data_IF_134213625869
#
_entry.id   IF_134213625869
#
_cell.length_a   1.000
_cell.length_b   1.000
_cell.length_c   1.000
_cell.angle_alpha   90.00
_cell.angle_beta   90.00
_cell.angle_gamma   90.00
#
_symmetry.space_group_name_H-M   'P 1'
#
loop_
_entity.id
_entity.type
_entity.pdbx_description
1 polymer ?
#
# COMPACT_ATOMS: atom_id res chain seq x y z
N UNK A 1 -23.55 -82.76 20.97
CA UNK A 1 -24.32 -81.63 19.60
C UNK A 1 -23.83 -80.72 20.81
N UNK A 2 -22.76 -80.01 21.62
CA UNK A 2 -22.60 -79.16 22.18
C UNK A 2 -20.82 -78.17 22.03
N UNK A 3 -20.25 -78.57 21.65
CA UNK A 3 -18.76 -78.85 21.45
C UNK A 3 -18.13 -78.21 20.26
N UNK A 4 -18.78 -78.02 18.88
CA UNK A 4 -18.71 -77.80 17.91
C UNK A 4 -18.97 -76.23 17.37
N UNK A 5 -19.58 -75.45 18.06
CA UNK A 5 -20.67 -73.98 17.99
C UNK A 5 -19.62 -72.63 18.23
N UNK A 6 -18.39 -72.64 19.46
CA UNK A 6 -17.44 -72.05 20.02
C UNK A 6 -16.16 -71.67 19.15
N UNK A 7 -16.27 -72.63 18.41
CA UNK A 7 -14.58 -72.11 17.53
C UNK A 7 -14.84 -71.15 16.39
N UNK A 8 -16.04 -70.88 15.78
CA UNK A 8 -16.25 -70.06 14.24
C UNK A 8 -16.11 -68.42 14.77
N UNK A 9 -16.85 -67.99 15.88
CA UNK A 9 -16.80 -66.94 16.29
C UNK A 9 -15.62 -65.87 16.87
N UNK A 10 -14.53 -66.56 17.02
CA UNK A 10 -13.33 -66.50 17.51
C UNK A 10 -12.14 -65.81 16.53
N UNK A 11 -12.58 -66.97 15.20
CA UNK A 11 -11.37 -66.36 14.12
C UNK A 11 -12.01 -65.30 13.38
N UNK A 12 -13.30 -64.82 13.26
CA UNK A 12 -13.56 -63.54 12.15
C UNK A 12 -13.68 -62.61 13.18
N UNK A 13 -13.43 -62.08 14.49
CA UNK A 13 -13.41 -61.05 14.93
C UNK A 13 -11.60 -60.91 15.25
N UNK A 14 -11.10 -61.26 14.86
CA UNK A 14 -9.78 -61.08 15.22
C UNK A 14 -8.69 -60.59 13.52
N UNK A 15 -9.31 -61.24 12.67
CA UNK A 15 -9.33 -60.82 11.07
C UNK A 15 -9.53 -59.37 11.10
N UNK A 16 -10.99 -58.77 11.42
CA UNK A 16 -11.25 -57.72 11.48
C UNK A 16 -10.39 -56.64 12.10
N UNK A 17 -9.96 -57.14 13.30
CA UNK A 17 -9.24 -55.71 13.70
C UNK A 17 -8.35 -55.62 13.51
N UNK A 18 -7.23 -56.24 12.58
CA UNK A 18 -6.13 -56.16 12.48
C UNK A 18 -6.41 -55.07 10.54
N UNK A 19 -7.02 -55.59 10.01
CA UNK A 19 -7.43 -54.79 9.06
C UNK A 19 -8.02 -53.12 9.40
N UNK A 20 -8.58 -53.37 10.48
CA UNK A 20 -8.81 -51.94 10.44
C UNK A 20 -8.04 -51.15 11.56
N UNK A 21 -6.60 -52.05 12.14
CA UNK A 21 -5.71 -51.33 12.87
C UNK A 21 -4.53 -51.32 11.90
N UNK A 22 -4.13 -51.49 10.19
CA UNK A 22 -3.14 -51.49 9.29
C UNK A 22 -3.83 -50.25 8.60
N UNK A 23 -5.43 -50.18 8.40
CA UNK A 23 -6.06 -49.10 7.43
C UNK A 23 -5.39 -47.33 8.53
N UNK A 24 -5.80 -47.95 9.43
CA UNK A 24 -5.18 -46.79 10.42
C UNK A 24 -4.09 -46.01 10.35
N UNK A 25 -3.34 -46.72 10.49
CA UNK A 25 -1.89 -46.66 10.44
C UNK A 25 -1.17 -46.13 8.89
N UNK A 26 -1.81 -47.41 8.19
CA UNK A 26 -1.53 -46.56 6.59
C UNK A 26 -1.63 -45.53 6.60
N UNK A 27 -3.07 -45.12 6.70
CA UNK A 27 -3.86 -43.55 6.61
C UNK A 27 -3.11 -42.39 6.98
N UNK A 28 -2.89 -42.38 8.10
CA UNK A 28 -2.17 -41.63 8.86
C UNK A 28 -0.29 -41.57 8.31
N UNK A 29 -0.03 -42.48 8.25
CA UNK A 29 1.39 -42.30 7.10
C UNK A 29 1.56 -41.64 5.98
N UNK A 30 0.57 -42.14 5.07
CA UNK A 30 0.45 -41.48 3.58
C UNK A 30 -0.13 -40.25 3.88
N UNK A 31 -0.92 -39.59 5.13
CA UNK A 31 -1.14 -38.21 5.23
C UNK A 31 -0.36 -37.40 5.75
N UNK A 32 0.32 -37.96 6.26
CA UNK A 32 1.13 -37.34 6.85
C UNK A 32 2.69 -37.10 5.93
N UNK A 33 2.88 -37.91 4.89
CA UNK A 33 4.04 -38.12 3.86
C UNK A 33 3.33 -36.94 2.72
N UNK A 34 1.77 -36.92 2.62
CA UNK A 34 1.69 -35.97 1.50
C UNK A 34 1.79 -34.82 1.74
N UNK A 35 1.55 -34.30 3.43
CA UNK A 35 1.81 -32.85 3.88
C UNK A 35 3.35 -32.46 3.91
N UNK A 36 4.13 -33.72 4.25
CA UNK A 36 5.55 -32.95 4.25
C UNK A 36 6.00 -32.76 2.69
N UNK A 37 5.37 -33.35 1.73
CA UNK A 37 5.62 -33.05 0.10
C UNK A 37 5.25 -31.95 -0.10
N UNK A 38 4.16 -31.84 0.25
CA UNK A 38 3.27 -29.92 -0.32
C UNK A 38 4.49 -29.30 0.91
N UNK A 39 4.72 -28.82 2.27
CA UNK A 39 5.56 -28.54 2.54
C UNK A 39 6.78 -28.03 1.97
N UNK A 40 7.54 -29.22 1.45
CA UNK A 40 8.96 -29.09 0.35
C UNK A 40 8.70 -28.69 -0.49
N UNK A 41 7.59 -28.85 -1.35
CA UNK A 41 7.10 -28.32 -2.40
C UNK A 41 6.81 -26.61 -2.21
N UNK A 42 5.93 -26.05 -1.07
CA UNK A 42 5.65 -24.89 -1.06
C UNK A 42 7.13 -24.04 -0.30
N UNK A 43 8.09 -24.88 0.40
CA UNK A 43 9.44 -24.31 0.84
C UNK A 43 9.84 -24.09 -0.47
N UNK A 44 10.33 -25.04 -1.33
CA UNK A 44 11.24 -24.67 -3.06
C UNK A 44 10.44 -23.61 -3.87
N UNK A 45 9.10 -23.50 -3.88
CA UNK A 45 8.49 -22.59 -4.16
C UNK A 45 8.52 -20.91 -3.91
N UNK A 46 8.62 -20.91 -2.34
CA UNK A 46 9.00 -19.74 -1.88
C UNK A 46 10.35 -19.24 -2.26
N UNK A 47 11.64 -20.26 -1.87
CA UNK A 47 12.75 -19.97 -2.06
C UNK A 47 13.14 -19.67 -3.72
N UNK A 48 12.91 -20.46 -4.19
CA UNK A 48 12.82 -19.46 -6.33
C UNK A 48 12.10 -18.76 -6.20
N UNK A 49 11.24 -18.19 -5.50
CA UNK A 49 10.13 -16.70 -5.78
C UNK A 49 11.35 -15.70 -5.44
N UNK A 50 11.40 -16.09 -3.91
CA UNK A 50 12.40 -15.01 -3.17
C UNK A 50 14.14 -15.01 -4.00
N UNK A 51 14.15 -15.94 -4.51
CA UNK A 51 15.92 -15.62 -5.16
C UNK A 51 15.43 -14.79 -6.83
N UNK A 52 14.22 -15.33 -7.36
CA UNK A 52 13.82 -14.66 -8.43
C UNK A 52 13.72 -13.13 -7.99
N UNK A 53 13.02 -12.60 -6.63
CA UNK A 53 12.82 -11.34 -6.36
C UNK A 53 13.99 -10.63 -5.90
N UNK A 54 15.37 -11.08 -5.17
CA UNK A 54 16.11 -10.81 -5.02
C UNK A 54 17.48 -10.32 -6.11
N UNK A 55 16.98 -11.23 -7.45
CA UNK A 55 17.53 -10.77 -8.76
C UNK A 55 17.07 -9.94 -8.96
N UNK A 56 15.61 -9.77 -9.24
CA UNK A 56 15.37 -8.27 -9.52
C UNK A 56 15.29 -7.13 -9.19
N UNK A 57 16.18 -7.04 -7.77
CA UNK A 57 16.21 -6.67 -7.09
C UNK A 57 17.19 -5.30 -7.34
N UNK A 58 18.49 -6.63 -7.23
CA UNK A 58 19.73 -6.24 -7.72
C UNK A 58 20.03 -5.99 -9.10
N UNK A 59 19.28 -6.47 -9.91
CA UNK A 59 19.24 -5.66 -11.56
C UNK A 59 19.25 -4.23 -11.51
N UNK A 60 18.02 -4.22 -10.58
CA UNK A 60 17.32 -2.79 -10.85
C UNK A 60 18.13 -1.81 -9.63
N UNK A 61 18.79 -1.66 -8.61
CA UNK A 61 20.13 -1.39 -8.32
C UNK A 61 21.17 -1.16 -9.22
N UNK A 62 21.36 -1.93 -9.72
CA UNK A 62 22.55 -1.92 -10.88
C UNK A 62 22.39 -1.05 -11.91
N UNK A 63 20.81 -1.02 -12.24
CA UNK A 63 20.46 0.08 -13.23
C UNK A 63 20.17 1.67 -12.87
N UNK A 64 19.52 1.47 -11.01
CA UNK A 64 19.57 2.91 -10.87
C UNK A 64 20.88 3.56 -10.59
N UNK A 65 21.92 2.79 -9.80
CA UNK A 65 23.13 3.05 -10.12
C UNK A 65 23.85 3.64 -11.81
N UNK A 66 23.90 2.93 -12.19
CA UNK A 66 24.31 3.59 -13.56
C UNK A 66 23.41 4.60 -14.05
N UNK A 67 22.27 4.38 -13.79
CA UNK A 67 21.57 6.10 -14.23
C UNK A 67 21.93 7.22 -13.33
N UNK A 68 22.11 6.88 -12.32
CA UNK A 68 22.87 7.82 -11.24
C UNK A 68 24.30 8.57 -11.70
N UNK A 69 25.35 6.94 -11.90
CA UNK A 69 26.60 7.80 -12.55
C UNK A 69 26.29 8.51 -13.99
N UNK A 70 24.98 8.44 -14.93
CA UNK A 70 25.17 8.96 -15.76
C UNK A 70 24.73 10.27 -15.81
N UNK A 71 23.97 11.07 -14.62
CA UNK A 71 23.54 12.39 -14.95
C UNK A 71 25.37 13.12 -14.24
N UNK A 72 25.45 13.92 -15.37
CA UNK A 72 26.52 14.91 -14.88
C UNK A 72 25.67 16.17 -13.86
N UNK A 73 26.44 16.33 -12.73
CA UNK A 73 26.11 17.38 -12.06
C UNK A 73 26.50 19.12 -12.79
N UNK A 74 25.05 19.66 -13.27
CA UNK A 74 25.51 20.78 -14.20
C UNK A 74 24.37 20.83 -15.19
N UNK A 75 23.56 21.77 -15.27
CA UNK A 75 22.94 21.96 -16.29
C UNK A 75 22.05 21.36 -16.69
N UNK A 76 20.49 21.60 -16.46
CA UNK A 76 19.84 22.10 -16.93
C UNK A 76 18.17 22.95 -15.55
N UNK A 77 18.44 23.90 -16.25
CA UNK A 77 16.56 23.70 -15.27
C UNK A 77 15.83 23.54 -16.43
N UNK A 78 15.24 22.08 -15.46
CA UNK A 78 14.33 21.47 -16.68
C UNK A 78 12.52 22.68 -17.24
N UNK A 79 13.25 23.65 -18.35
CA UNK A 79 11.44 24.14 -18.92
C UNK A 79 10.33 23.65 -17.87
N UNK A 80 9.57 24.34 -17.57
CA UNK A 80 8.76 24.21 -16.68
C UNK A 80 7.72 23.02 -17.99
N UNK A 81 7.98 22.16 -17.52
CA UNK A 81 6.34 20.74 -17.80
C UNK A 81 5.27 21.40 -17.79
N UNK A 82 4.54 22.00 -18.96
CA UNK A 82 2.86 22.34 -18.95
C UNK A 82 2.73 21.25 -18.28
N UNK A 83 1.88 21.33 -16.94
CA UNK A 83 0.86 21.17 -15.97
C UNK A 83 -0.20 20.24 -17.48
N UNK A 84 -0.72 19.26 -17.02
CA UNK A 84 -1.88 18.83 -17.75
C UNK A 84 -3.30 18.73 -16.65
N UNK A 85 -2.74 19.85 -15.70
CA UNK A 85 -3.36 19.92 -14.45
C UNK A 85 -4.81 20.91 -14.84
N UNK A 86 -6.26 20.84 -14.37
CA UNK A 86 -7.00 21.62 -14.82
C UNK A 86 -7.07 22.45 -13.76
N UNK A 87 -7.05 24.19 -13.86
CA UNK A 87 -6.94 24.66 -12.96
C UNK A 87 -7.94 25.06 -12.01
N UNK A 88 -7.80 25.40 -10.55
CA UNK A 88 -8.91 25.35 -9.63
C UNK A 88 -9.75 26.74 -10.40
N UNK A 89 -9.69 27.49 -11.09
CA UNK A 89 -10.46 28.44 -11.54
C UNK A 89 -11.57 27.83 -12.46
N UNK A 90 -10.98 26.91 -13.18
CA UNK A 90 -11.86 26.03 -14.32
C UNK A 90 -13.00 24.61 -13.43
N UNK A 91 -12.76 24.65 -12.31
CA UNK A 91 -13.28 23.59 -11.76
C UNK A 91 -14.72 23.68 -11.09
N UNK A 92 -15.94 22.96 -11.22
CA UNK A 92 -17.27 23.08 -11.22
C UNK A 92 -17.46 22.69 -9.54
N UNK A 93 -18.57 23.35 -9.59
CA UNK A 93 -19.44 23.35 -7.97
C UNK A 93 -20.00 21.80 -8.48
N UNK A 94 -19.43 21.13 -8.06
CA UNK A 94 -20.36 19.80 -7.74
C UNK A 94 -21.90 19.49 -7.05
N UNK A 95 -23.01 19.32 -7.75
CA UNK A 95 -24.57 19.10 -6.84
C UNK A 95 -24.85 18.41 -6.30
N UNK A 96 -24.26 17.78 -5.11
CA UNK A 96 -24.18 16.95 -3.61
C UNK A 96 -22.68 16.97 -3.26
N UNK A 97 -22.60 16.92 -2.12
CA UNK A 97 -21.22 16.04 -1.01
C UNK A 97 -20.46 15.56 -1.92
N UNK A 98 -19.67 15.54 -2.19
CA UNK A 98 -18.45 14.51 -3.23
C UNK A 98 -17.92 13.62 -2.06
N UNK A 99 -17.70 12.62 -2.46
CA UNK A 99 -17.19 11.31 -1.98
C UNK A 99 -16.09 10.94 -3.49
N UNK A 100 -15.10 10.45 -2.82
CA UNK A 100 -14.37 9.71 -3.62
C UNK A 100 -13.24 8.59 -3.00
N UNK A 101 -12.70 7.87 -3.77
CA UNK A 101 -11.71 6.81 -3.14
C UNK A 101 -10.70 7.60 -3.20
N UNK A 102 -10.12 7.31 -1.87
CA UNK A 102 -8.50 7.72 -1.12
C UNK A 102 -8.11 5.69 -1.33
N UNK A 103 -7.30 5.62 -2.31
CA UNK A 103 -6.66 4.26 -2.96
C UNK A 103 -5.75 4.14 -1.58
N UNK A 104 -5.33 3.40 -0.70
CA UNK A 104 -4.48 2.83 0.02
C UNK A 104 -3.64 1.20 -0.43
N UNK A 105 -2.34 1.82 -1.22
CA UNK A 105 -1.28 1.13 -0.96
C UNK A 105 -0.46 0.87 0.01
N UNK A 106 1.06 0.11 -0.11
CA UNK A 106 2.31 0.19 0.56
C UNK A 106 3.70 -0.09 -0.63
N UNK A 107 3.49 -1.67 -0.53
CA UNK A 107 4.83 -1.74 -1.18
C UNK A 107 4.30 -2.04 -2.88
N UNK A 108 5.20 -2.25 -3.40
CA UNK A 108 5.46 -2.93 -4.70
C UNK A 108 6.19 -4.53 -4.72
N UNK A 109 6.06 -5.11 -5.10
CA UNK A 109 6.52 -6.93 -5.11
C UNK A 109 5.88 -7.70 -4.84
N UNK A 110 5.99 -9.31 -4.46
CA UNK A 110 5.03 -10.39 -3.85
C UNK A 110 5.94 -10.52 -2.48
N UNK A 111 4.68 -11.26 -2.26
CA UNK A 111 5.50 -11.90 -0.64
C UNK A 111 4.23 -11.70 0.12
N UNK A 112 3.55 -10.89 0.59
CA UNK A 112 2.68 -10.51 1.45
C UNK A 112 1.27 -9.60 1.18
N UNK A 113 0.81 -8.94 2.20
CA UNK A 113 -0.70 -8.82 1.50
C UNK A 113 -0.73 -7.17 0.95
N UNK A 114 0.77 -6.42 1.69
CA UNK A 114 0.98 -5.51 1.29
C UNK A 114 1.93 -4.65 0.49
N UNK A 115 2.47 -6.01 -0.22
CA UNK A 115 3.18 -5.64 -1.38
C UNK A 115 2.35 -6.08 -2.59
N UNK A 116 1.92 -4.71 -3.75
CA UNK A 116 1.40 -5.41 -4.60
C UNK A 116 2.13 -5.77 -6.21
N UNK A 117 1.69 -6.44 -6.71
CA UNK A 117 2.77 -6.92 -7.74
C UNK A 117 2.70 -5.99 -8.76
N UNK A 118 3.80 -5.56 -9.19
CA UNK A 118 4.10 -4.62 -10.36
C UNK A 118 3.04 -4.37 -11.92
N UNK A 119 2.75 -5.98 -12.20
CA UNK A 119 1.94 -5.93 -13.55
C UNK A 119 0.23 -5.67 -12.63
N UNK A 120 -0.25 -5.80 -11.60
CA UNK A 120 -1.87 -5.65 -11.08
C UNK A 120 -1.84 -4.40 -11.06
N UNK A 121 -0.70 -3.39 -10.10
CA UNK A 121 -0.42 -1.93 -10.16
C UNK A 121 -0.37 -1.29 -11.89
N UNK A 122 0.37 -1.80 -12.64
CA UNK A 122 0.13 -1.03 -13.81
C UNK A 122 -1.04 -1.37 -14.47
N UNK A 123 -1.72 -2.13 -14.65
CA UNK A 123 -3.21 -2.92 -14.88
C UNK A 123 -4.07 -1.58 -14.42
N UNK A 124 -4.47 -1.80 -12.96
CA UNK A 124 -5.25 -0.54 -12.35
C UNK A 124 -4.99 0.77 -12.50
N UNK A 125 -3.60 0.97 -12.51
CA UNK A 125 -2.95 2.74 -12.97
C UNK A 125 -3.79 2.80 -13.86
N UNK A 126 -3.18 2.22 -15.66
CA UNK A 126 -3.58 2.28 -16.69
C UNK A 126 -5.49 2.02 -16.36
N UNK A 127 -5.54 1.42 -16.38
CA UNK A 127 -7.45 1.60 -16.12
C UNK A 127 -8.13 2.70 -15.63
N UNK A 128 -7.65 3.15 -14.43
CA UNK A 128 -8.09 4.43 -13.96
C UNK A 128 -7.86 5.63 -15.17
N UNK A 129 -6.56 5.98 -15.64
CA UNK A 129 -6.67 6.81 -16.64
C UNK A 129 -8.14 6.36 -17.98
N UNK A 130 -7.51 5.41 -18.58
CA UNK A 130 -8.64 4.91 -19.61
C UNK A 130 -10.08 5.09 -19.01
N UNK A 131 -10.33 4.87 -18.16
CA UNK A 131 -11.81 5.08 -17.27
C UNK A 131 -11.97 6.96 -17.63
N UNK A 132 -11.49 7.65 -17.15
CA UNK A 132 -11.54 8.71 -16.89
C UNK A 132 -11.48 9.47 -15.90
N UNK A 133 -10.47 8.99 -14.82
CA UNK A 133 -10.39 9.26 -13.58
C UNK A 133 -9.33 10.68 -13.34
N UNK A 134 -9.95 11.63 -12.99
CA UNK A 134 -8.42 12.46 -12.49
C UNK A 134 -7.63 12.19 -11.23
N UNK A 135 -6.73 11.77 -11.20
CA UNK A 135 -5.55 11.67 -9.98
C UNK A 135 -5.29 13.16 -9.37
N UNK A 136 -5.88 13.16 -7.74
CA UNK A 136 -5.97 14.14 -7.35
C UNK A 136 -4.36 14.36 -6.65
N UNK A 137 -3.75 15.40 -6.33
CA UNK A 137 -2.72 16.02 -5.84
C UNK A 137 -3.34 16.15 -3.85
N UNK A 138 -2.32 16.24 -2.83
CA UNK A 138 -3.14 16.12 -1.46
C UNK A 138 -3.47 17.58 -1.48
N UNK A 139 -3.18 18.40 -2.22
CA UNK A 139 -3.49 20.20 -2.22
C UNK A 139 -4.94 20.40 -3.09
N UNK A 140 -5.48 18.98 -4.11
CA UNK A 140 -6.34 19.39 -4.56
C UNK A 140 -7.27 18.01 -4.13
N UNK A 141 -6.83 17.83 -3.24
CA UNK A 141 -8.34 16.58 -2.60
C UNK A 141 -8.53 17.88 -1.28
N UNK A 142 -7.76 18.18 -0.93
CA UNK A 142 -7.96 18.86 0.41
C UNK A 142 -9.00 20.35 -0.24
N UNK A 143 -8.61 21.23 -1.78
CA UNK A 143 -9.34 21.65 -2.24
C UNK A 143 -11.13 21.37 -2.73
N UNK A 144 -11.04 19.66 -3.03
CA UNK A 144 -12.09 19.26 -3.16
C UNK A 144 -13.05 19.07 -1.85
N UNK A 145 -12.55 18.41 -0.86
CA UNK A 145 -13.10 18.57 0.48
C UNK A 145 -13.34 19.76 1.39
N UNK A 146 -12.55 20.80 1.03
CA UNK A 146 -13.12 22.22 1.30
C UNK A 146 -14.27 22.83 0.83
N UNK A 147 -14.34 22.92 -0.56
CA UNK A 147 -14.60 24.09 -1.34
C UNK A 147 -16.03 22.84 -1.92
N UNK A 148 -16.30 21.73 -2.12
CA UNK A 148 -17.09 21.10 -2.92
C UNK A 148 -16.98 21.57 -4.39
N UNK A 149 -15.64 21.68 -4.62
CA UNK A 149 -15.77 21.71 -6.37
C UNK A 149 -14.43 20.79 -6.49
N UNK A 150 -15.01 20.07 -7.85
CA UNK A 150 -14.36 19.23 -8.43
C UNK A 150 -13.62 19.36 -9.73
N UNK A 151 -12.68 19.15 -10.78
CA UNK A 151 -11.63 19.25 -11.68
C UNK A 151 -12.40 18.63 -12.92
N UNK A 152 -13.03 17.41 -12.82
CA UNK A 152 -13.76 16.05 -13.20
C UNK A 152 -15.00 15.66 -12.35
N UNK A 153 -16.13 14.36 -12.69
CA UNK A 153 -17.04 14.14 -11.99
C UNK A 153 -16.16 12.86 -11.47
N UNK A 154 -15.38 12.19 -12.04
CA UNK A 154 -14.92 11.14 -11.27
C UNK A 154 -13.00 11.24 -11.66
N UNK A 155 -12.77 11.19 -10.08
CA UNK A 155 -11.96 11.77 -9.26
C UNK A 155 -11.12 10.72 -8.78
N UNK A 156 -9.76 10.48 -8.01
CA UNK A 156 -9.23 9.36 -6.99
C UNK A 156 -7.77 10.05 -6.60
N UNK A 157 -8.19 9.58 -5.70
CA UNK A 157 -6.19 9.75 -4.95
C UNK A 157 -5.36 8.55 -4.55
N UNK A 158 -4.68 8.79 -4.98
CA UNK A 158 -3.47 7.45 -5.00
C UNK A 158 -2.59 7.40 -3.90
N UNK A 159 -2.66 6.75 -3.01
CA UNK A 159 -1.81 6.69 -2.03
C UNK A 159 -0.69 5.54 -1.42
N UNK A 160 0.57 5.73 -1.36
CA UNK A 160 1.35 4.18 -0.70
C UNK A 160 2.32 5.09 0.36
N UNK A 161 1.23 3.98 1.81
CA UNK A 161 2.28 4.09 2.61
C UNK A 161 3.80 3.69 2.57
N UNK A 162 4.07 4.12 4.29
CA UNK A 162 5.86 3.91 4.55
C UNK A 162 6.89 4.36 4.04
N UNK A 163 6.82 4.46 1.89
CA UNK A 163 7.77 5.41 1.62
C UNK A 163 9.19 4.16 1.36
N UNK A 164 8.82 2.68 1.21
CA UNK A 164 9.04 2.10 0.69
C UNK A 164 10.57 2.24 -0.69
N UNK A 165 11.22 1.48 -0.45
CA UNK A 165 12.44 1.73 -1.90
C UNK A 165 11.86 1.26 -2.93
N UNK A 166 10.84 -0.04 -2.82
CA UNK A 166 10.24 -0.41 -4.17
C UNK A 166 9.70 0.73 -4.92
N UNK A 167 9.05 2.35 -4.30
CA UNK A 167 8.82 3.24 -4.70
C UNK A 167 9.50 3.84 -5.72
N UNK A 168 10.52 4.23 -5.67
CA UNK A 168 11.76 4.60 -6.36
C UNK A 168 11.92 3.39 -7.61
N UNK A 169 12.47 1.89 -7.15
CA UNK A 169 12.75 1.32 -8.24
C UNK A 169 12.17 0.63 -8.76
N UNK A 170 10.56 0.04 -8.45
CA UNK A 170 9.58 -0.41 -9.62
C UNK A 170 8.68 0.69 -9.70
N UNK A 171 8.17 2.01 -8.74
CA UNK A 171 7.32 2.02 -8.87
C UNK A 171 6.91 3.72 -10.18
N UNK A 172 8.46 4.22 -9.95
CA UNK A 172 8.94 5.53 -10.56
C UNK A 172 8.75 5.07 -11.72
N UNK A 173 8.89 3.51 -12.79
CA UNK A 173 9.17 3.57 -14.25
C UNK A 173 7.65 3.34 -14.51
N UNK A 174 6.72 2.19 -13.57
CA UNK A 174 5.75 2.42 -13.68
C UNK A 174 4.56 4.02 -13.42
N UNK A 175 4.70 4.53 -13.06
CA UNK A 175 3.97 5.73 -12.63
C UNK A 175 4.27 6.86 -14.13
N UNK A 176 5.95 6.45 -14.78
CA UNK A 176 5.03 7.58 -15.70
C UNK A 176 5.32 7.15 -16.50
N UNK A 177 5.32 5.35 -17.12
CA UNK A 177 4.84 4.68 -18.42
C UNK A 177 3.10 4.92 -18.28
N UNK A 178 2.16 4.52 -17.11
CA UNK A 178 1.12 4.96 -16.83
C UNK A 178 0.31 6.85 -16.85
N UNK A 179 1.55 7.33 -16.68
CA UNK A 179 1.10 8.81 -16.64
C UNK A 179 0.18 9.21 -15.58
N UNK A 180 0.51 8.14 -14.64
CA UNK A 180 -0.09 8.52 -12.94
C UNK A 180 0.37 9.59 -11.56
N UNK A 181 -0.34 9.91 -11.27
CA UNK A 181 -0.05 11.19 -10.12
C UNK A 181 -0.41 10.08 -8.35
N UNK A 182 0.50 10.08 -7.77
CA UNK A 182 0.63 9.56 -6.90
C UNK A 182 0.94 10.21 -5.50
N UNK A 183 0.88 9.77 -4.55
CA UNK A 183 1.16 10.73 -3.06
C UNK A 183 2.02 9.43 -2.30
N UNK A 184 3.27 9.65 -2.03
CA UNK A 184 3.87 8.95 -0.78
C UNK A 184 4.12 9.03 0.36
N UNK A 185 3.44 8.21 1.73
CA UNK A 185 3.25 8.89 2.56
C UNK A 185 4.32 8.67 3.77
N UNK A 186 5.69 9.54 3.53
CA UNK A 186 7.01 9.28 3.85
C UNK A 186 7.02 9.01 5.80
N UNK A 187 8.00 8.08 6.04
CA UNK A 187 8.41 7.65 8.05
C UNK A 187 9.24 8.34 7.63
N UNK A 188 9.36 10.07 8.41
CA UNK A 188 10.51 11.27 8.38
C UNK A 188 11.52 10.61 8.94
N UNK A 189 12.16 9.45 9.75
CA UNK A 189 13.08 9.42 10.38
C UNK A 189 13.19 7.81 10.28
N UNK A 190 12.66 7.19 8.81
CA UNK A 190 12.80 6.43 8.23
C UNK A 190 13.64 6.57 6.65
N UNK A 191 13.98 7.87 6.14
CA UNK A 191 14.32 8.67 5.19
C UNK A 191 16.17 7.95 4.87
N UNK A 192 16.27 7.26 4.12
CA UNK A 192 17.57 6.77 4.05
C UNK A 192 18.25 5.48 4.94
N UNK A 193 17.08 4.71 5.29
CA UNK A 193 16.80 3.59 5.40
C UNK A 193 17.50 2.13 4.44
N UNK A 194 17.63 1.30 5.04
CA UNK A 194 17.85 -0.07 3.94
C UNK A 194 16.45 -0.25 2.79
N UNK A 195 15.69 -0.08 3.72
CA UNK A 195 14.55 -0.51 2.95
C UNK A 195 13.56 0.40 2.34
N UNK A 196 13.82 2.17 3.18
CA UNK A 196 12.71 3.16 2.74
C UNK A 196 13.66 4.08 1.55
N UNK A 197 13.10 5.08 0.78
CA UNK A 197 13.09 6.10 0.05
C UNK A 197 15.04 7.12 0.42
N UNK A 198 15.95 6.90 -0.09
CA UNK A 198 16.87 8.19 0.30
C UNK A 198 16.13 9.55 -0.27
N UNK A 199 16.56 10.62 0.43
CA UNK A 199 17.02 12.22 -0.25
C UNK A 199 16.64 12.11 -1.43
N UNK A 200 18.04 11.55 -2.42
CA UNK A 200 18.16 11.77 -3.43
C UNK A 200 17.01 11.09 -4.84
N UNK A 201 16.73 9.55 -4.14
CA UNK A 201 15.45 9.24 -4.64
C UNK A 201 13.73 10.07 -4.34
N UNK A 202 13.46 10.66 -3.37
CA UNK A 202 12.68 11.34 -3.16
C UNK A 202 12.46 12.58 -3.98
N UNK A 203 13.62 13.43 -4.17
CA UNK A 203 14.04 14.82 -5.16
C UNK A 203 13.63 14.02 -6.51
N UNK A 204 14.00 12.62 -7.20
CA UNK A 204 13.84 12.15 -7.73
C UNK A 204 12.37 11.88 -8.07
N UNK A 205 12.00 11.73 -7.45
CA UNK A 205 10.12 10.83 -7.83
C UNK A 205 9.51 12.26 -7.62
N UNK A 206 9.65 13.35 -6.70
CA UNK A 206 9.41 14.36 -6.82
C UNK A 206 9.47 15.46 -8.37
N UNK A 207 10.87 15.58 -9.01
CA UNK A 207 10.76 15.90 -9.98
C UNK A 207 9.72 15.27 -11.20
N UNK A 208 9.82 14.18 -11.47
CA UNK A 208 8.94 13.24 -12.07
C UNK A 208 7.27 13.27 -11.48
N UNK A 209 7.03 14.47 -10.64
CA UNK A 209 5.48 14.81 -10.35
C UNK A 209 4.88 13.53 -9.54
N UNK A 210 5.46 12.99 -8.58
CA UNK A 210 5.54 11.69 -7.31
C UNK A 210 4.85 12.99 -6.28
N UNK A 211 4.00 13.30 -5.69
CA UNK A 211 3.38 14.23 -4.51
C UNK A 211 4.20 13.08 -2.98
N UNK A 212 4.55 13.84 -2.16
CA UNK A 212 4.78 13.26 -0.93
C UNK A 212 4.01 14.22 0.62
N UNK A 213 3.24 12.86 1.28
CA UNK A 213 3.07 13.37 2.62
C UNK A 213 3.74 12.60 3.65
N UNK A 214 3.17 13.31 4.98
CA UNK A 214 3.94 12.74 6.24
C UNK A 214 2.82 11.43 6.65
N UNK A 215 4.14 10.55 7.32
CA UNK A 215 3.55 9.23 8.32
C UNK A 215 4.42 9.10 9.47
N UNK A 216 4.33 10.23 10.06
CA UNK A 216 5.01 10.50 11.37
C UNK A 216 6.73 10.10 11.45
N UNK A 217 7.43 10.51 12.42
CA UNK A 217 8.74 10.68 12.40
C UNK A 217 9.09 8.85 12.16
N UNK A 218 8.96 8.19 13.52
CA UNK A 218 9.41 6.65 13.48
C UNK A 218 7.80 5.85 13.71
N UNK A 219 6.95 6.10 13.16
CA UNK A 219 5.23 5.38 12.71
C UNK A 219 4.90 3.91 13.63
N UNK A 220 4.97 5.00 15.02
CA UNK A 220 4.42 5.00 16.15
C UNK A 220 3.04 4.45 16.72
N UNK A 221 2.40 3.73 16.94
CA UNK A 221 0.60 3.92 16.80
C UNK A 221 0.27 5.34 18.27
N UNK A 222 -0.14 6.36 17.15
CA UNK A 222 -0.06 7.88 18.54
C UNK A 222 -0.94 7.34 19.40
N UNK A 223 -1.97 7.35 19.22
CA UNK A 223 -3.27 6.67 20.06
C UNK A 223 -3.00 6.43 21.42
N UNK A 224 -1.46 5.78 21.39
CA UNK A 224 -0.85 4.76 22.22
C UNK A 224 0.02 5.85 23.36
N UNK A 225 0.54 6.63 22.36
CA UNK A 225 1.38 7.86 23.00
C UNK A 225 1.02 8.95 24.33
N UNK A 226 1.86 8.97 24.84
CA UNK A 226 1.63 10.51 25.90
C UNK A 226 1.78 11.66 24.49
N UNK A 227 0.67 12.92 25.08
CA UNK A 227 0.58 13.71 24.26
C UNK A 227 1.54 14.49 23.99
N UNK A 228 2.57 15.07 24.57
CA UNK A 228 3.80 15.48 24.11
C UNK A 228 4.72 14.60 23.16
N UNK A 229 4.37 13.24 22.96
CA UNK A 229 4.92 12.45 22.20
C UNK A 229 4.16 12.30 20.69
N UNK A 230 3.10 12.21 21.01
CA UNK A 230 2.20 12.52 19.38
C UNK A 230 2.44 13.94 18.97
N UNK A 231 2.69 15.22 19.24
CA UNK A 231 3.22 16.75 19.46
C UNK A 231 4.34 16.17 18.22
N UNK A 232 5.43 15.84 18.90
CA UNK A 232 6.72 15.86 18.60
C UNK A 232 6.84 14.96 17.04
N UNK A 233 5.90 13.39 17.13
CA UNK A 233 5.74 12.79 16.16
C UNK A 233 5.42 13.43 14.95
N UNK A 234 4.03 14.17 15.28
CA UNK A 234 3.48 15.02 13.80
C UNK A 234 4.64 16.30 13.40
N UNK A 235 4.98 16.82 14.60
CA UNK A 235 5.47 18.58 14.12
C UNK A 235 6.80 18.15 13.54
N UNK A 236 7.69 17.54 14.25
CA UNK A 236 9.05 17.08 13.29
C UNK A 236 9.06 16.35 12.07
N UNK A 237 8.31 15.45 11.85
CA UNK A 237 8.32 14.79 10.79
C UNK A 237 7.49 16.00 9.59
N UNK A 238 6.72 16.92 9.76
CA UNK A 238 6.70 17.76 8.98
C UNK A 238 7.16 18.92 8.91
N UNK A 239 8.16 19.47 9.22
CA UNK A 239 9.27 19.71 9.39
C UNK A 239 10.67 19.34 8.44
N UNK A 240 11.16 17.97 9.02
CA UNK A 240 11.82 17.33 8.01
C UNK A 240 11.90 17.23 6.77
N UNK A 241 10.52 16.36 6.38
CA UNK A 241 10.24 16.37 5.38
C UNK A 241 10.29 17.47 4.39
N UNK A 242 9.65 18.62 5.29
CA UNK A 242 9.59 20.20 4.68
C UNK A 242 11.25 20.80 3.87
N UNK A 243 12.04 20.46 4.76
CA UNK A 243 13.37 20.62 4.40
C UNK A 243 13.79 19.81 3.15
N UNK A 244 13.36 18.79 3.34
CA UNK A 244 13.77 17.54 1.70
C UNK A 244 12.88 18.18 0.49
N UNK A 245 11.51 18.12 0.73
CA UNK A 245 10.63 18.57 -0.40
C UNK A 245 10.50 19.64 -0.94
N UNK A 246 11.00 21.14 0.35
CA UNK A 246 11.22 22.44 -0.33
C UNK A 246 10.15 23.18 0.36
N UNK A 247 8.91 22.35 0.85
CA UNK A 247 7.50 22.73 1.25
C UNK A 247 7.01 21.46 1.96
N UNK A 248 6.56 22.15 3.54
CA UNK A 248 5.74 21.04 4.37
C UNK A 248 4.63 20.57 3.82
N UNK A 249 4.89 19.19 4.13
CA UNK A 249 3.20 18.11 3.52
C UNK A 249 2.20 19.13 4.48
N UNK A 250 1.23 18.92 3.76
CA UNK A 250 0.01 19.50 4.30
C UNK A 250 -1.03 18.59 5.12
N UNK A 251 -0.37 16.67 4.32
CA UNK A 251 -1.24 15.84 4.57
C UNK A 251 -0.52 14.89 5.90
N UNK A 252 -0.88 14.28 6.86
CA UNK A 252 -0.76 13.18 7.33
C UNK A 252 -1.31 12.14 7.37
N UNK A 253 -0.74 10.53 7.26
CA UNK A 253 -1.20 9.51 7.19
C UNK A 253 -1.04 8.92 8.60
N UNK A 254 -2.30 8.21 9.39
CA UNK A 254 -1.84 7.88 10.86
C UNK A 254 -1.38 6.49 10.62
N UNK A 255 -0.30 5.87 11.31
CA UNK A 255 0.48 4.60 11.13
C UNK A 255 -0.54 3.81 11.50
N UNK A 256 -1.12 3.15 11.70
CA UNK A 256 -1.59 1.87 11.63
C UNK A 256 -3.54 2.27 11.30
N UNK A 257 -3.75 3.33 11.24
CA UNK A 257 -4.61 4.14 11.07
C UNK A 257 -5.24 4.50 12.64
N UNK A 258 -4.72 4.77 13.50
CA UNK A 258 -4.94 4.86 14.60
C UNK A 258 -4.44 6.38 15.47
N UNK A 259 -5.62 6.90 16.02
CA UNK A 259 -5.97 8.19 16.50
C UNK A 259 -6.38 8.43 17.45
N UNK A 260 -6.37 9.37 18.30
CA UNK A 260 -7.51 10.24 19.13
C UNK A 260 -7.92 11.71 19.07
N UNK A 261 -8.32 11.91 19.82
CA UNK A 261 -8.82 13.81 20.19
C UNK A 261 -7.71 14.45 20.03
N UNK A 262 -6.53 14.21 21.00
CA UNK A 262 -5.35 14.51 20.90
C UNK A 262 -4.31 14.63 19.69
N UNK A 263 -4.46 13.36 19.27
CA UNK A 263 -4.23 13.15 17.97
C UNK A 263 -4.51 14.43 16.72
N UNK A 264 -5.53 14.69 16.89
CA UNK A 264 -6.28 15.36 15.79
C UNK A 264 -6.12 16.50 15.97
N UNK A 265 -6.04 17.57 17.19
CA UNK A 265 -5.82 18.18 17.75
C UNK A 265 -4.03 19.10 17.35
N UNK A 266 -3.64 17.84 17.48
CA UNK A 266 -2.10 17.86 17.24
C UNK A 266 -1.54 18.10 15.98
N UNK A 267 -2.08 17.22 14.96
CA UNK A 267 -2.08 17.41 13.50
C UNK A 267 -2.41 18.67 13.12
N UNK A 268 -3.76 19.53 13.52
CA UNK A 268 -4.16 20.13 13.24
C UNK A 268 -3.14 21.58 13.23
N UNK A 269 -2.53 21.51 14.62
CA UNK A 269 -1.45 22.14 15.66
C UNK A 269 -0.25 22.46 14.82
N UNK A 270 -0.17 21.09 14.04
CA UNK A 270 1.56 20.88 13.64
C UNK A 270 0.74 21.91 12.32
N UNK A 271 0.63 22.11 11.81
CA UNK A 271 -0.75 22.95 10.58
C UNK A 271 -0.66 22.09 9.43
N UNK A 272 -1.08 20.48 9.61
CA UNK A 272 -1.30 19.98 8.64
C UNK A 272 -3.47 20.20 7.95
N UNK A 273 -3.83 19.98 7.07
CA UNK A 273 -4.81 20.42 6.87
C UNK A 273 -5.50 19.02 6.56
N UNK A 274 -4.90 17.58 6.42
CA UNK A 274 -5.96 16.58 6.14
C UNK A 274 -5.17 15.58 6.51
N UNK A 275 -6.09 14.85 7.17
CA UNK A 275 -5.40 13.35 8.02
C UNK A 275 -6.29 11.98 7.07
N UNK A 276 -5.61 11.28 7.36
CA UNK A 276 -5.90 10.00 6.46
C UNK A 276 -5.95 8.52 7.19
N UNK A 277 -6.93 7.98 7.32
CA UNK A 277 -7.37 6.65 8.34
C UNK A 277 -6.80 5.48 7.37
N UNK A 278 -7.00 4.05 8.21
CA UNK A 278 -7.66 2.75 8.07
C UNK A 278 -9.25 2.53 7.65
N UNK A 279 -9.72 3.62 7.95
CA UNK A 279 -11.10 2.95 8.16
C UNK A 279 -11.83 2.75 6.63
N UNK A 280 -12.38 1.42 6.31
CA UNK A 280 -12.38 1.50 4.92
C UNK A 280 -13.81 2.58 4.67
N UNK A 281 -13.85 3.13 3.67
CA UNK A 281 -14.66 3.87 3.08
C UNK A 281 -14.30 4.61 1.45
N UNK A 282 -15.57 5.63 1.56
CA UNK A 282 -14.76 6.91 0.33
C UNK A 282 -14.54 8.05 1.49
N UNK A 283 -13.74 8.52 0.78
CA UNK A 283 -13.42 10.11 1.63
C UNK A 283 -14.75 11.27 1.51
N UNK A 284 -15.00 11.90 2.31
CA UNK A 284 -16.00 12.52 2.24
C UNK A 284 -15.92 14.15 3.78
N UNK A 285 -15.71 15.13 3.08
CA UNK A 285 -15.98 16.50 4.24
C UNK A 285 -16.53 16.17 5.51
N UNK A 286 -17.76 15.47 5.16
CA UNK A 286 -18.90 14.78 6.83
C UNK A 286 -17.55 14.13 7.72
N UNK A 287 -17.04 13.14 7.29
CA UNK A 287 -16.10 12.72 8.17
C UNK A 287 -15.01 13.91 9.00
N UNK A 288 -14.69 14.87 8.71
CA UNK A 288 -13.67 16.01 8.98
C UNK A 288 -12.43 15.52 8.79
N UNK A 289 -12.02 16.77 8.11
CA UNK A 289 -10.92 17.07 7.46
C UNK A 289 -9.13 15.67 7.69
N UNK A 290 -9.49 15.66 9.14
CA UNK A 290 -8.06 14.95 9.53
C UNK A 290 -8.84 13.14 9.82
N UNK A 291 -9.73 13.13 9.76
CA UNK A 291 -10.37 11.11 9.97
C UNK A 291 -10.35 10.98 8.34
N UNK A 292 -9.98 11.26 7.39
CA UNK A 292 -10.59 10.74 6.06
C UNK A 292 -10.66 9.07 6.24
N UNK A 293 -11.28 8.51 5.67
CA UNK A 293 -11.63 7.48 5.23
C UNK A 293 -11.07 6.66 4.16
N UNK A 294 -10.53 5.58 3.66
CA UNK A 294 -9.32 4.96 2.47
C UNK A 294 -9.68 3.73 2.45
N UNK A 295 -9.62 3.56 1.10
CA UNK A 295 -10.34 2.10 -0.09
C UNK A 295 -9.03 1.16 0.21
N UNK A 296 -8.87 -0.08 1.16
CA UNK A 296 -7.61 -0.67 1.06
C UNK A 296 -7.17 -1.14 -0.25
N UNK A 297 -6.50 -1.28 -1.01
CA UNK A 297 -6.25 -2.50 -2.36
C UNK A 297 -5.05 -3.48 -1.89
N UNK A 298 -5.64 -4.75 -1.81
CA UNK A 298 -4.86 -5.69 -1.63
C UNK A 298 -4.66 -6.33 -3.19
N UNK A 299 -3.25 -7.49 -2.89
CA UNK A 299 -2.95 -8.06 -4.21
C UNK A 299 -3.63 -9.29 -4.65
N UNK A 300 -4.27 -9.36 -5.58
CA UNK A 300 -5.49 -10.26 -6.29
C UNK A 300 -6.40 -10.07 -6.00
N UNK A 301 -7.02 -8.92 -6.03
CA UNK A 301 -8.13 -7.89 -6.45
C UNK A 301 -8.37 -8.16 -8.14
N UNK A 302 -9.61 -9.10 -8.50
CA UNK A 302 -9.74 -8.60 -10.09
C UNK A 302 -9.69 -7.55 -10.31
N UNK A 303 -9.76 -7.36 -11.50
CA UNK A 303 -10.63 -5.56 -12.54
C UNK A 303 -12.15 -5.31 -11.80
N UNK A 304 -12.81 -6.45 -11.75
CA UNK A 304 -14.08 -6.14 -11.73
C UNK A 304 -14.23 -5.68 -10.15
N UNK A 305 -13.52 -6.50 -8.93
CA UNK A 305 -13.33 -6.10 -7.61
C UNK A 305 -12.91 -4.45 -7.10
N UNK A 306 -11.69 -4.51 -8.18
CA UNK A 306 -11.28 -3.27 -8.02
C UNK A 306 -12.12 -2.21 -8.14
N UNK A 307 -12.70 -2.10 -9.22
CA UNK A 307 -14.18 -1.29 -9.56
C UNK A 307 -15.20 -1.08 -8.70
N UNK A 308 -15.60 -2.45 -8.10
CA UNK A 308 -16.40 -2.03 -7.20
C UNK A 308 -15.44 -1.65 -5.70
N UNK A 309 -14.41 -1.42 -4.92
CA UNK A 309 -13.78 -0.91 -4.23
C UNK A 309 -14.09 0.74 -4.41
N UNK A 310 -13.88 0.99 -6.10
CA UNK A 310 -13.85 2.35 -6.51
C UNK A 310 -15.18 3.10 -6.44
N UNK A 311 -16.00 2.50 -6.37
CA UNK A 311 -16.96 3.33 -6.43
C UNK A 311 -17.96 3.12 -5.14
N UNK A 312 -17.91 1.65 -4.17
CA UNK A 312 -18.40 1.83 -3.08
C UNK A 312 -17.79 1.86 -1.67
N UNK A 313 -16.44 1.84 -1.91
CA UNK A 313 -15.19 2.07 -0.65
C UNK A 313 -14.94 0.66 -0.33
N UNK A 314 -15.80 -0.60 -0.94
CA UNK A 314 -15.73 -1.65 -0.05
C UNK A 314 -15.83 -3.25 -1.11
#
# INVERSE_FOLDING_TARGET
MAEMKKRSWILIGLLGLVLLAAGLYGGHTYQVSMDHAARERSARVRTVTAKKAAAQISQSEKKARALAKKAKPGAAQAAPVKSDRIPVSQWHQASAPVRFPILMYHDIGVGNTLMMPADQLKNQLTWLKQAGYYELTPSEAYTVLSTNRVPQDKIVWITFDDGYRAMATLGLPLFKATKSRVTVNEISGSVGSSWNLTEAMIKTMQAAGVDFASHTVSHLELNKLPAARQQTELTDSRTDLGKILGTAPNTIAYPVGRYNDVTLQDAKSAGYQLGLTTTPGLAAASQGLYKLDRVRVNPGNTLVSFMNLLRTGF
#
